data_IF_634235537523
#
_entry.id   IF_634235537523
#
_cell.length_a   1.000
_cell.length_b   1.000
_cell.length_c   1.000
_cell.angle_alpha   90.00
_cell.angle_beta   90.00
_cell.angle_gamma   90.00
#
_symmetry.space_group_name_H-M   'P 1'
#
loop_
_entity.id
_entity.type
_entity.pdbx_description
1 polymer ?
#
# COMPACT_ATOMS: atom_id res chain seq x y z
N UNK A 1 0.51 34.71 66.80
CA UNK A 1 -1.22 35.55 66.95
C UNK A 1 -1.53 34.82 65.38
N UNK A 2 -2.46 34.65 65.01
CA UNK A 2 -3.60 34.32 65.99
C UNK A 2 -4.41 35.08 65.61
N UNK A 3 -5.48 35.15 65.27
CA UNK A 3 -6.50 34.98 64.65
C UNK A 3 -7.28 35.56 63.67
N UNK A 4 -8.43 35.31 62.76
CA UNK A 4 -9.42 34.44 62.30
C UNK A 4 -10.05 34.59 61.16
N UNK A 5 -10.35 33.72 60.25
CA UNK A 5 -11.61 33.49 59.49
C UNK A 5 -12.40 34.28 58.53
N UNK A 6 -12.37 34.38 56.97
CA UNK A 6 -13.58 34.05 56.17
C UNK A 6 -13.40 34.35 54.54
N UNK A 7 -13.77 33.79 54.11
CA UNK A 7 -14.79 32.46 53.59
C UNK A 7 -15.64 32.74 52.41
N UNK A 8 -15.42 31.90 51.22
CA UNK A 8 -15.88 32.03 49.71
C UNK A 8 -17.69 32.13 49.80
N UNK A 9 -18.67 32.17 48.57
CA UNK A 9 -18.17 30.86 47.44
C UNK A 9 -17.31 31.36 46.15
N UNK A 10 -17.31 30.84 45.19
CA UNK A 10 -17.45 29.54 45.02
C UNK A 10 -19.07 29.39 44.10
N UNK A 11 -19.07 30.13 43.06
CA UNK A 11 -19.95 29.14 41.58
C UNK A 11 -20.24 28.25 40.93
N UNK A 12 -20.67 27.40 41.49
CA UNK A 12 -20.57 26.13 41.12
C UNK A 12 -21.92 25.84 40.15
N UNK A 13 -21.95 25.79 38.96
CA UNK A 13 -22.93 25.24 38.16
C UNK A 13 -23.35 24.05 37.64
N UNK A 14 -24.23 23.11 38.27
CA UNK A 14 -24.01 21.76 37.91
C UNK A 14 -24.65 20.97 37.19
N UNK A 15 -23.62 19.95 36.16
CA UNK A 15 -24.32 18.96 35.40
C UNK A 15 -25.89 18.57 34.88
N UNK A 16 -26.19 18.67 33.71
CA UNK A 16 -26.62 19.01 32.56
C UNK A 16 -26.81 17.51 32.41
N UNK A 17 -27.32 16.03 33.08
CA UNK A 17 -27.18 14.75 32.39
C UNK A 17 -28.75 14.57 30.89
N UNK A 18 -27.79 14.56 29.93
CA UNK A 18 -28.88 13.64 28.85
C UNK A 18 -28.48 12.88 28.46
N UNK A 19 -28.27 11.43 29.07
CA UNK A 19 -28.10 10.09 28.27
C UNK A 19 -28.49 10.01 27.40
N UNK A 20 -28.53 10.72 26.26
CA UNK A 20 -29.58 9.90 25.05
C UNK A 20 -28.96 9.01 23.92
N UNK A 21 -29.66 7.92 24.81
CA UNK A 21 -29.05 6.43 23.89
C UNK A 21 -29.58 6.85 22.00
N UNK A 22 -28.57 7.10 21.63
CA UNK A 22 -29.37 6.60 20.13
C UNK A 22 -29.60 5.26 19.57
N UNK A 23 -30.53 5.21 19.06
CA UNK A 23 -31.16 3.64 18.87
C UNK A 23 -30.15 3.02 17.70
N UNK A 24 -29.94 1.58 17.86
CA UNK A 24 -29.27 0.92 16.69
C UNK A 24 -29.89 0.80 15.55
N UNK A 25 -29.30 1.57 14.98
CA UNK A 25 -30.00 1.30 13.39
C UNK A 25 -29.51 0.28 12.45
N UNK A 26 -29.63 -0.89 12.67
CA UNK A 26 -29.66 -1.93 11.59
C UNK A 26 -29.90 -1.51 10.01
N UNK A 27 -28.94 -1.46 9.15
CA UNK A 27 -29.13 -1.84 7.45
C UNK A 27 -28.32 -3.13 7.12
N UNK A 28 -29.09 -3.37 6.21
CA UNK A 28 -28.93 -4.96 5.69
C UNK A 28 -27.91 -4.83 4.92
N UNK A 29 -27.13 -6.37 4.76
CA UNK A 29 -26.06 -7.03 4.25
C UNK A 29 -26.27 -6.66 2.97
N UNK A 30 -25.68 -5.97 1.60
CA UNK A 30 -25.47 -5.86 0.71
C UNK A 30 -25.71 -7.26 0.19
N UNK A 31 -26.22 -8.13 -0.35
CA UNK A 31 -26.43 -9.71 -1.18
C UNK A 31 -26.03 -9.16 -2.70
N UNK A 32 -25.35 -10.55 -3.19
CA UNK A 32 -24.76 -10.77 -4.56
C UNK A 32 -23.79 -9.92 -4.46
N UNK A 33 -22.48 -10.39 -3.97
CA UNK A 33 -21.23 -10.44 -5.06
C UNK A 33 -21.11 -10.75 -6.68
N UNK A 34 -21.00 -10.28 -7.83
CA UNK A 34 -21.11 -10.87 -8.96
C UNK A 34 -19.48 -11.34 -9.14
N UNK A 35 -19.52 -12.36 -9.92
CA UNK A 35 -18.14 -13.11 -10.17
C UNK A 35 -16.98 -12.01 -11.16
N UNK A 36 -16.23 -12.08 -10.73
CA UNK A 36 -15.02 -11.93 -11.28
C UNK A 36 -14.30 -12.66 -12.86
N UNK A 37 -14.12 -11.77 -13.44
CA UNK A 37 -13.78 -12.53 -15.36
C UNK A 37 -12.43 -14.10 -14.58
N UNK A 38 -12.55 -14.59 -15.58
CA UNK A 38 -11.79 -16.02 -14.88
C UNK A 38 -9.84 -16.05 -15.91
N UNK A 39 -9.20 -15.01 -15.15
CA UNK A 39 -8.09 -15.37 -16.21
C UNK A 39 -7.03 -15.40 -15.48
N UNK A 40 -6.61 -16.51 -14.55
CA UNK A 40 -5.70 -16.98 -13.82
C UNK A 40 -4.99 -18.50 -13.94
N UNK A 41 -4.69 -18.81 -14.69
CA UNK A 41 -4.46 -20.24 -14.96
C UNK A 41 -3.47 -20.69 -16.02
N UNK A 42 -2.08 -20.47 -15.40
CA UNK A 42 -0.65 -21.18 -16.40
C UNK A 42 -0.09 -21.28 -15.51
N UNK A 43 -0.03 -22.35 -14.75
CA UNK A 43 1.00 -23.22 -14.03
C UNK A 43 2.21 -23.56 -15.14
N UNK A 44 3.37 -23.33 -14.98
CA UNK A 44 4.18 -23.66 -16.07
C UNK A 44 5.36 -24.53 -15.32
N UNK A 45 4.51 -26.16 -15.63
CA UNK A 45 5.36 -27.55 -14.71
C UNK A 45 6.57 -27.75 -15.21
N UNK A 46 7.53 -27.34 -14.32
CA UNK A 46 9.00 -27.39 -14.39
C UNK A 46 9.07 -28.55 -14.11
N UNK A 47 9.20 -30.25 -14.96
CA UNK A 47 9.84 -31.00 -14.56
C UNK A 47 11.49 -31.75 -14.54
N UNK A 48 11.70 -32.18 -13.12
CA UNK A 48 12.77 -32.98 -13.02
C UNK A 48 13.92 -33.56 -13.64
N UNK A 49 14.81 -33.80 -13.88
CA UNK A 49 15.25 -34.45 -14.51
C UNK A 49 17.16 -34.28 -14.95
N UNK A 50 18.24 -34.98 -14.33
CA UNK A 50 19.45 -34.36 -14.53
C UNK A 50 20.21 -34.64 -13.57
N UNK A 51 21.04 -35.62 -13.48
CA UNK A 51 21.98 -35.80 -12.02
C UNK A 51 23.08 -35.31 -11.84
N UNK A 52 23.33 -34.72 -10.90
CA UNK A 52 24.53 -33.73 -10.14
C UNK A 52 25.92 -34.50 -10.32
N UNK A 53 26.40 -34.31 -11.07
CA UNK A 53 27.97 -34.95 -11.07
C UNK A 53 29.55 -34.01 -10.92
N UNK A 54 30.02 -34.20 -10.06
CA UNK A 54 31.08 -33.65 -9.90
C UNK A 54 32.42 -33.63 -10.51
N UNK A 55 32.99 -32.88 -11.52
CA UNK A 55 33.91 -33.26 -12.13
C UNK A 55 34.97 -31.49 -12.29
N UNK A 56 35.78 -31.80 -12.40
CA UNK A 56 37.33 -30.79 -11.87
C UNK A 56 37.41 -30.51 -13.10
N UNK A 57 37.87 -29.32 -13.48
CA UNK A 57 38.93 -28.32 -14.33
C UNK A 57 37.77 -27.51 -14.95
N UNK A 58 38.31 -26.12 -15.44
CA UNK A 58 37.99 -25.33 -16.96
C UNK A 58 38.32 -25.89 -18.14
N UNK A 59 37.61 -26.03 -19.25
CA UNK A 59 37.68 -25.49 -20.69
C UNK A 59 37.67 -23.51 -21.14
N UNK A 60 38.20 -23.51 -22.02
CA UNK A 60 38.38 -22.27 -22.35
C UNK A 60 37.60 -22.16 -23.80
N UNK A 61 36.68 -21.19 -24.01
CA UNK A 61 36.00 -20.64 -24.65
C UNK A 61 36.59 -20.01 -26.18
N UNK A 62 36.69 -20.96 -26.86
CA UNK A 62 37.38 -20.51 -28.21
C UNK A 62 36.39 -19.46 -28.58
N UNK A 63 36.72 -18.56 -29.35
CA UNK A 63 35.78 -17.58 -30.23
C UNK A 63 35.28 -18.31 -31.66
N UNK A 64 33.87 -18.81 -31.79
CA UNK A 64 33.86 -19.13 -33.26
C UNK A 64 32.58 -17.80 -33.50
N UNK A 65 33.47 -17.41 -34.90
CA UNK A 65 32.61 -16.37 -35.57
C UNK A 65 31.25 -16.58 -36.09
N UNK A 66 30.32 -16.27 -36.23
CA UNK A 66 28.70 -16.66 -37.08
C UNK A 66 28.59 -14.93 -37.82
N UNK A 67 28.72 -15.05 -39.06
CA UNK A 67 28.43 -14.22 -39.68
C UNK A 67 26.96 -13.84 -39.54
N UNK A 68 26.93 -12.61 -40.00
CA UNK A 68 25.48 -11.70 -39.65
C UNK A 68 25.05 -11.91 -41.59
N UNK A 69 23.92 -12.70 -41.56
CA UNK A 69 23.21 -12.55 -43.00
C UNK A 69 22.63 -10.92 -42.93
N UNK A 70 22.61 -10.31 -44.32
CA UNK A 70 22.15 -8.86 -44.07
C UNK A 70 20.50 -9.06 -44.67
N UNK A 71 19.71 -8.95 -43.57
CA UNK A 71 18.27 -9.28 -43.66
C UNK A 71 17.26 -7.61 -43.74
N UNK A 72 17.42 -7.05 -45.35
CA UNK A 72 16.73 -5.97 -45.05
C UNK A 72 14.88 -5.99 -45.06
N UNK A 73 15.05 -5.50 -43.57
CA UNK A 73 13.49 -5.28 -42.77
C UNK A 73 12.91 -4.29 -43.56
N UNK A 74 11.85 -4.62 -44.54
CA UNK A 74 10.77 -3.53 -45.35
C UNK A 74 9.87 -2.51 -44.37
N UNK A 75 9.87 -2.33 -43.90
CA UNK A 75 9.31 -0.95 -42.81
C UNK A 75 7.84 -0.55 -43.77
N UNK A 76 7.02 -1.64 -43.19
CA UNK A 76 5.51 -1.33 -43.26
C UNK A 76 4.91 -0.79 -42.45
N UNK A 77 4.57 0.92 -42.61
CA UNK A 77 4.28 1.66 -41.66
C UNK A 77 3.88 1.63 -41.06
N UNK A 78 3.97 1.24 -39.40
CA UNK A 78 3.86 1.56 -37.83
C UNK A 78 3.45 2.62 -38.00
N UNK A 79 2.28 3.70 -38.04
CA UNK A 79 2.11 4.77 -37.44
C UNK A 79 2.56 5.14 -36.57
N UNK A 80 3.79 6.20 -36.17
CA UNK A 80 4.33 6.06 -34.80
C UNK A 80 3.44 7.17 -33.80
N UNK A 81 2.26 6.67 -33.01
CA UNK A 81 1.92 7.27 -31.73
C UNK A 81 3.31 7.71 -30.97
N UNK A 82 3.90 8.77 -31.09
CA UNK A 82 4.98 9.42 -30.49
C UNK A 82 4.56 9.59 -28.87
N UNK A 83 5.21 9.05 -27.75
CA UNK A 83 5.22 9.69 -26.90
C UNK A 83 5.46 11.02 -26.62
N UNK A 84 4.66 11.99 -26.66
CA UNK A 84 4.52 13.50 -26.66
C UNK A 84 5.44 14.34 -25.38
N UNK A 85 6.10 13.59 -25.03
CA UNK A 85 6.96 14.68 -23.67
C UNK A 85 8.26 13.81 -23.16
N UNK A 86 9.46 14.69 -22.75
CA UNK A 86 10.59 14.17 -21.82
C UNK A 86 9.97 13.70 -20.71
N UNK A 87 10.24 12.60 -19.31
CA UNK A 87 10.36 12.37 -18.10
C UNK A 87 10.66 13.31 -17.79
N UNK A 88 9.77 14.05 -16.95
CA UNK A 88 10.07 15.23 -15.40
C UNK A 88 10.24 14.52 -14.35
N UNK A 89 12.03 13.76 -14.40
CA UNK A 89 12.09 13.03 -13.07
C UNK A 89 12.74 14.08 -11.95
N UNK A 90 12.29 13.98 -10.96
CA UNK A 90 12.96 14.58 -9.82
C UNK A 90 14.53 14.91 -9.57
N UNK A 91 15.53 15.48 -8.94
CA UNK A 91 16.87 16.00 -8.98
C UNK A 91 17.37 14.77 -7.94
N UNK A 92 18.56 14.29 -8.41
CA UNK A 92 19.15 13.44 -7.30
C UNK A 92 19.27 14.13 -5.78
N UNK A 93 19.41 15.12 -5.68
CA UNK A 93 19.22 15.88 -4.39
C UNK A 93 17.86 15.67 -3.60
N UNK A 94 16.97 15.84 -4.39
CA UNK A 94 15.74 15.75 -3.89
C UNK A 94 15.26 14.32 -3.25
N UNK A 95 16.16 13.01 -4.13
CA UNK A 95 15.96 11.88 -4.16
C UNK A 95 16.73 11.54 -2.39
N UNK A 96 17.94 11.85 -2.20
CA UNK A 96 18.69 11.53 -1.25
C UNK A 96 18.20 11.99 0.56
N UNK A 97 17.75 10.95 1.09
CA UNK A 97 17.09 10.51 2.11
C UNK A 97 18.23 10.30 2.85
N UNK A 98 17.96 10.31 4.74
CA UNK A 98 18.74 8.89 5.16
C UNK A 98 17.90 7.49 5.49
N UNK A 99 18.32 6.60 4.53
CA UNK A 99 17.97 5.62 4.71
C UNK A 99 17.65 4.19 5.55
N UNK A 100 16.71 3.42 6.26
CA UNK A 100 16.70 2.66 7.07
C UNK A 100 17.70 1.30 6.66
N UNK A 101 19.10 1.19 7.30
CA UNK A 101 19.60 -0.11 7.02
C UNK A 101 19.64 -1.01 7.91
N UNK A 102 18.81 -2.04 7.89
CA UNK A 102 18.42 -2.78 8.50
C UNK A 102 17.56 -4.15 7.86
N UNK A 103 17.82 -5.25 8.50
CA UNK A 103 17.37 -6.68 7.80
C UNK A 103 15.84 -6.83 7.64
N UNK A 104 15.38 -7.90 7.14
CA UNK A 104 13.89 -7.64 7.26
C UNK A 104 13.37 -8.25 8.38
N UNK A 105 14.24 -9.56 9.06
CA UNK A 105 13.96 -10.04 10.53
C UNK A 105 13.95 -8.65 11.58
N UNK A 106 14.56 -7.88 11.88
CA UNK A 106 14.35 -6.37 12.32
C UNK A 106 13.25 -6.11 12.58
N UNK A 107 12.47 -5.53 11.12
CA UNK A 107 12.09 -4.91 10.13
C UNK A 107 10.62 -5.41 10.81
N UNK A 108 10.47 -7.04 10.70
CA UNK A 108 9.21 -7.89 11.14
C UNK A 108 9.01 -8.40 12.57
N UNK A 109 10.38 -8.24 13.28
CA UNK A 109 10.17 -8.19 14.35
C UNK A 109 9.45 -6.85 15.39
N UNK A 110 10.15 -6.03 14.85
CA UNK A 110 9.46 -4.73 15.44
C UNK A 110 8.16 -4.16 14.88
N UNK A 111 7.81 -4.59 13.52
CA UNK A 111 6.17 -4.08 12.78
C UNK A 111 5.37 -4.06 13.60
N UNK A 112 4.94 -4.48 14.55
CA UNK A 112 3.84 -4.17 14.89
C UNK A 112 3.77 -2.96 16.25
N UNK A 113 4.77 -2.33 17.00
CA UNK A 113 4.80 -1.24 17.61
C UNK A 113 5.16 -0.14 16.44
N UNK A 114 5.53 -0.71 15.04
CA UNK A 114 5.82 0.56 14.17
C UNK A 114 4.94 0.86 13.57
N UNK A 115 3.80 0.07 13.43
CA UNK A 115 2.62 0.00 13.21
C UNK A 115 1.17 0.87 13.95
N UNK A 116 1.30 1.06 15.22
CA UNK A 116 1.04 1.74 16.25
C UNK A 116 1.29 3.25 16.26
N UNK A 117 3.13 3.15 16.56
CA UNK A 117 3.52 4.60 16.46
C UNK A 117 3.85 5.69 15.58
N UNK A 118 3.98 5.10 14.19
CA UNK A 118 4.15 5.55 12.67
C UNK A 118 2.81 5.43 12.05
N UNK A 119 2.10 5.28 12.81
CA UNK A 119 0.58 4.94 12.27
C UNK A 119 0.18 6.54 11.31
N UNK A 120 0.38 7.13 11.66
CA UNK A 120 -0.09 8.81 10.78
C UNK A 120 1.06 9.18 9.50
N UNK A 121 2.00 9.43 9.43
CA UNK A 121 2.85 9.54 8.46
C UNK A 121 2.81 8.33 7.14
N UNK A 122 2.65 7.06 7.74
CA UNK A 122 2.41 6.25 6.85
C UNK A 122 0.61 6.35 6.23
N UNK A 123 0.02 6.29 6.81
CA UNK A 123 -1.26 6.54 6.42
C UNK A 123 -1.34 7.82 5.36
N UNK A 124 -0.70 8.62 5.49
CA UNK A 124 -0.63 9.96 4.88
C UNK A 124 -0.09 9.71 3.53
N UNK A 125 0.99 9.18 3.79
CA UNK A 125 1.40 8.83 2.45
C UNK A 125 1.17 7.65 1.54
N UNK A 126 0.16 6.68 2.10
CA UNK A 126 -0.43 5.28 1.43
C UNK A 126 -1.85 6.62 0.83
N UNK A 127 -2.27 6.87 1.31
CA UNK A 127 -3.36 7.74 0.20
C UNK A 127 -3.27 8.56 -0.43
N UNK A 128 -1.67 9.58 -0.19
CA UNK A 128 -0.99 9.91 -1.22
C UNK A 128 -1.11 9.06 -2.57
N UNK A 129 -0.33 8.08 -2.20
CA UNK A 129 0.21 6.72 -3.55
C UNK A 129 -0.98 6.27 -4.10
N UNK A 130 -1.93 6.50 -3.55
CA UNK A 130 -3.13 5.65 -3.50
C UNK A 130 -4.49 6.59 -4.69
N UNK A 131 -4.27 8.15 -4.04
CA UNK A 131 -5.00 9.39 -4.55
C UNK A 131 -4.42 9.62 -5.88
N UNK A 132 -3.13 10.50 -5.52
CA UNK A 132 -2.56 10.90 -7.24
C UNK A 132 -1.93 10.03 -8.10
N UNK A 133 -1.56 8.46 -7.14
CA UNK A 133 -1.13 7.24 -8.03
C UNK A 133 0.46 7.89 -8.67
N UNK A 134 1.15 8.80 -9.04
CA UNK A 134 2.15 9.20 -9.52
C UNK A 134 2.60 9.35 -7.75
N UNK A 135 4.37 8.42 -8.31
CA UNK A 135 5.44 8.31 -6.42
C UNK A 135 6.40 9.51 -6.74
N UNK A 136 5.97 10.64 -7.40
CA UNK A 136 7.04 11.56 -7.10
C UNK A 136 6.11 12.41 -7.08
N UNK A 137 5.06 13.23 -6.54
CA UNK A 137 4.07 13.83 -5.72
C UNK A 137 4.58 13.60 -4.45
N UNK A 138 4.62 12.27 -3.63
CA UNK A 138 4.39 11.59 -2.91
C UNK A 138 5.78 11.68 -1.89
N UNK A 139 6.82 12.25 -2.51
CA UNK A 139 8.11 11.56 -1.67
C UNK A 139 8.22 12.90 -0.23
N UNK A 140 7.65 14.19 -0.57
CA UNK A 140 7.41 14.77 1.13
C UNK A 140 6.94 13.86 2.26
N UNK A 141 5.80 12.86 1.85
CA UNK A 141 5.30 12.43 3.05
C UNK A 141 6.36 10.78 2.82
N UNK A 142 6.65 10.41 1.92
CA UNK A 142 7.93 9.31 2.01
C UNK A 142 8.80 9.65 2.83
N UNK A 143 9.50 10.74 2.92
CA UNK A 143 10.70 11.44 3.81
C UNK A 143 10.07 11.64 5.30
N UNK A 144 8.94 11.88 5.49
CA UNK A 144 8.20 11.85 7.15
C UNK A 144 8.27 10.29 7.64
N UNK A 145 8.09 9.04 6.49
CA UNK A 145 7.96 8.02 6.93
C UNK A 145 9.18 7.68 7.30
N UNK A 146 10.01 7.70 6.29
CA UNK A 146 11.65 7.49 6.79
C UNK A 146 12.14 8.04 8.19
N UNK A 147 11.79 9.49 8.31
CA UNK A 147 11.86 9.59 9.60
C UNK A 147 11.32 8.98 10.94
N UNK A 148 9.93 8.80 9.93
CA UNK A 148 9.55 8.11 11.88
C UNK A 148 10.01 6.86 11.84
N UNK A 149 10.43 6.30 11.45
CA UNK A 149 11.19 4.75 11.13
C UNK A 149 12.69 5.42 12.23
N UNK A 150 13.49 5.85 11.56
CA UNK A 150 14.44 6.16 12.35
C UNK A 150 14.47 6.48 13.40
N UNK A 151 13.92 7.85 13.53
CA UNK A 151 13.00 8.31 15.28
C UNK A 151 12.81 6.94 16.23
N UNK A 152 11.48 5.96 15.72
CA UNK A 152 11.28 4.68 16.31
C UNK A 152 12.96 3.66 16.66
N UNK A 153 13.74 3.51 15.99
CA UNK A 153 14.51 2.39 15.63
C UNK A 153 15.67 2.84 16.88
N UNK A 154 16.01 4.46 16.78
CA UNK A 154 16.27 5.45 17.61
C UNK A 154 15.93 5.17 19.25
N UNK A 155 14.61 5.12 19.57
CA UNK A 155 13.84 5.12 20.92
C UNK A 155 14.13 3.39 21.05
N UNK A 156 13.78 2.85 20.09
CA UNK A 156 14.34 0.92 20.74
C UNK A 156 15.83 0.70 20.88
N UNK A 157 16.73 1.38 19.92
CA UNK A 157 18.12 0.98 20.76
C UNK A 157 18.68 1.63 21.97
N UNK A 158 17.43 2.68 22.34
CA UNK A 158 17.96 3.68 23.61
C UNK A 158 17.58 2.85 24.99
N UNK A 159 16.58 2.26 24.90
CA UNK A 159 16.17 1.49 25.63
C UNK A 159 15.92 0.22 25.49
N UNK A 160 15.50 -0.54 24.62
CA UNK A 160 15.29 -2.31 24.88
C UNK A 160 16.30 -2.48 23.95
N UNK A 161 17.68 -2.38 23.80
CA UNK A 161 18.39 -2.85 22.81
C UNK A 161 18.70 -4.69 22.94
N UNK A 162 18.98 -4.87 24.42
CA UNK A 162 19.34 -6.46 24.53
C UNK A 162 18.20 -7.15 23.89
N UNK A 163 16.83 -7.38 24.70
CA UNK A 163 15.32 -8.39 24.42
C UNK A 163 15.06 -8.09 23.15
N UNK A 164 15.24 -7.06 22.42
CA UNK A 164 14.98 -6.39 20.83
C UNK A 164 16.17 -7.72 19.91
N UNK A 165 17.00 -7.04 19.91
CA UNK A 165 18.23 -8.29 19.74
C UNK A 165 18.13 -10.02 19.41
N UNK A 166 17.31 -10.22 20.80
CA UNK A 166 17.36 -11.90 20.89
C UNK A 166 15.95 -12.02 20.04
N UNK A 167 14.79 -11.49 20.43
CA UNK A 167 14.39 -11.17 19.63
C UNK A 167 14.21 -11.50 17.66
N UNK A 168 14.81 -10.27 17.20
CA UNK A 168 14.92 -10.99 15.66
C UNK A 168 15.90 -11.50 15.52
N UNK A 169 16.77 -12.02 16.55
CA UNK A 169 17.96 -13.05 16.22
C UNK A 169 17.10 -13.88 16.04
N UNK A 170 16.10 -14.80 16.57
CA UNK A 170 15.01 -16.00 16.92
C UNK A 170 14.45 -16.08 15.55
N UNK A 171 14.13 -14.94 14.81
CA UNK A 171 13.24 -14.80 14.22
C UNK A 171 14.20 -14.98 12.74
N UNK A 172 15.05 -14.42 12.62
CA UNK A 172 16.31 -14.65 11.39
C UNK A 172 16.62 -15.97 11.46
N UNK A 173 16.69 -16.37 12.34
CA UNK A 173 17.01 -18.48 12.28
C UNK A 173 16.02 -19.39 12.13
N UNK A 174 14.76 -18.91 11.07
CA UNK A 174 13.76 -19.24 10.71
C UNK A 174 13.79 -18.98 9.09
N UNK A 175 13.94 -19.85 8.40
CA UNK A 175 13.69 -19.37 6.58
C UNK A 175 12.12 -19.05 6.17
N UNK A 176 11.34 -19.27 7.08
CA UNK A 176 9.96 -18.02 6.95
C UNK A 176 9.88 -17.26 8.01
N UNK A 177 10.58 -16.32 8.83
CA UNK A 177 10.59 -15.70 9.82
C UNK A 177 9.34 -16.03 10.56
N UNK A 178 9.20 -17.39 11.34
CA UNK A 178 7.70 -17.61 12.29
C UNK A 178 7.17 -16.76 13.08
N UNK A 179 6.77 -15.77 13.89
CA UNK A 179 6.72 -15.11 14.78
C UNK A 179 6.06 -16.18 16.07
N UNK A 180 5.72 -17.48 15.43
CA UNK A 180 5.12 -18.54 16.39
C UNK A 180 5.81 -18.90 17.37
N UNK A 181 7.37 -18.84 17.01
CA UNK A 181 8.18 -20.01 17.31
C UNK A 181 9.04 -19.12 18.74
N UNK A 182 9.43 -17.34 18.03
CA UNK A 182 9.79 -16.87 19.26
C UNK A 182 8.96 -16.11 20.27
N UNK A 183 7.91 -16.51 20.64
CA UNK A 183 7.26 -16.33 21.75
C UNK A 183 7.49 -15.76 23.06
N UNK A 184 8.73 -16.08 23.39
CA UNK A 184 9.38 -15.87 24.81
C UNK A 184 9.83 -14.66 24.81
N UNK A 185 10.64 -14.84 23.48
CA UNK A 185 11.41 -13.34 23.64
C UNK A 185 10.63 -12.33 23.18
N UNK A 186 9.76 -12.45 22.50
CA UNK A 186 8.55 -11.32 22.18
C UNK A 186 7.68 -10.72 24.09
N UNK A 187 7.76 -11.57 24.43
CA UNK A 187 7.41 -11.04 25.50
C UNK A 187 7.95 -10.54 26.82
N UNK A 188 9.70 -10.57 26.82
CA UNK A 188 10.66 -9.80 26.75
C UNK A 188 10.80 -8.66 26.59
N UNK A 189 10.43 -8.39 25.60
CA UNK A 189 10.57 -7.45 24.50
C UNK A 189 9.60 -6.77 24.63
N UNK A 190 8.34 -6.95 24.28
CA UNK A 190 6.84 -6.69 24.71
C UNK A 190 6.72 -5.86 25.85
N UNK A 191 7.44 -6.42 26.64
CA UNK A 191 7.50 -6.00 28.48
C UNK A 191 8.32 -4.98 28.55
N UNK A 192 9.46 -5.11 28.28
CA UNK A 192 10.70 -3.63 28.42
C UNK A 192 9.73 -2.44 27.88
N UNK A 193 9.34 -2.57 26.24
CA UNK A 193 8.91 -1.97 25.52
C UNK A 193 7.32 -1.43 26.14
N UNK A 194 6.62 -1.78 26.89
CA UNK A 194 5.57 -1.73 28.19
C UNK A 194 6.19 -0.28 29.35
N UNK A 195 7.21 -1.57 30.13
CA UNK A 195 7.73 -0.28 31.25
C UNK A 195 8.60 1.01 30.62
N UNK A 196 9.15 0.77 30.02
CA UNK A 196 10.34 2.15 28.84
C UNK A 196 9.27 3.07 28.38
N UNK A 197 8.74 2.36 27.43
CA UNK A 197 8.19 3.65 26.72
C UNK A 197 6.71 4.11 26.56
N UNK A 198 6.01 2.74 27.70
CA UNK A 198 4.11 3.26 27.48
C UNK A 198 3.67 2.45 26.15
N UNK A 199 4.02 1.88 25.13
CA UNK A 199 3.86 1.32 24.08
C UNK A 199 3.12 0.26 24.05
N UNK A 200 1.62 -0.21 24.29
CA UNK A 200 0.73 -1.06 24.23
C UNK A 200 0.95 -1.82 22.52
N UNK A 201 1.22 -3.05 22.75
CA UNK A 201 1.32 -3.84 21.14
C UNK A 201 -0.06 -3.64 20.50
N UNK A 202 -0.39 -3.83 19.62
CA UNK A 202 -1.66 -3.28 19.19
C UNK A 202 -2.35 -4.79 18.67
N UNK A 203 -3.56 -4.84 18.88
CA UNK A 203 -4.32 -6.05 18.99
C UNK A 203 -4.92 -6.92 17.33
N UNK A 204 -5.12 -8.21 17.61
CA UNK A 204 -5.22 -8.81 16.32
C UNK A 204 -6.60 -8.23 15.82
N UNK A 205 -6.15 -7.93 13.59
CA UNK A 205 -7.18 -6.86 13.11
C UNK A 205 -7.10 -5.07 13.63
N UNK A 206 -6.32 -5.35 14.19
CA UNK A 206 -5.94 -3.49 14.50
C UNK A 206 -5.45 -2.63 13.86
N UNK A 207 -4.59 -3.08 13.09
CA UNK A 207 -3.78 -2.64 11.85
C UNK A 207 -4.21 -3.18 10.57
N UNK A 208 -5.53 -3.44 10.21
CA UNK A 208 -5.80 -3.91 9.62
C UNK A 208 -7.43 -3.06 9.11
N UNK A 209 -7.75 -2.46 10.35
CA UNK A 209 -9.13 -1.86 10.06
C UNK A 209 -8.55 -0.48 8.93
N UNK A 210 -9.61 -0.10 8.45
CA UNK A 210 -9.39 1.16 7.50
C UNK A 210 -9.80 2.48 8.36
N UNK A 211 -8.75 3.28 8.46
CA UNK A 211 -9.16 4.34 9.29
C UNK A 211 -9.30 5.03 8.23
N UNK A 212 -9.60 6.34 8.98
CA UNK A 212 -9.91 8.23 7.96
C UNK A 212 -8.97 8.62 8.44
N UNK A 213 -8.48 9.02 7.31
CA UNK A 213 -7.32 9.99 7.84
C UNK A 213 -7.69 11.22 7.28
N UNK A 214 -6.96 12.82 7.47
CA UNK A 214 -7.24 14.17 7.08
C UNK A 214 -5.82 14.85 6.84
N UNK A 215 -5.95 15.19 5.65
CA UNK A 215 -4.76 15.69 4.93
C UNK A 215 -5.26 17.19 4.12
N UNK A 216 -4.29 18.21 4.24
CA UNK A 216 -4.65 19.55 3.88
C UNK A 216 -4.52 19.58 2.43
N UNK A 217 -4.23 18.39 1.78
CA UNK A 217 -3.94 18.47 -0.01
C UNK A 217 -5.50 18.64 -0.74
N UNK A 218 -5.65 19.04 -1.93
CA UNK A 218 -6.58 18.79 -2.54
C UNK A 218 -6.86 17.48 -3.22
N UNK A 219 -8.27 17.11 -3.48
CA UNK A 219 -7.93 15.78 -4.30
C UNK A 219 -7.89 15.97 -5.54
N UNK A 220 -6.86 15.07 -6.07
CA UNK A 220 -6.93 15.23 -7.89
C UNK A 220 -7.97 14.85 -8.95
N UNK A 221 -8.73 15.75 -9.48
CA UNK A 221 -9.77 15.28 -10.26
C UNK A 221 -9.70 14.17 -11.47
N UNK A 222 -8.23 14.46 -12.04
CA UNK A 222 -8.40 13.98 -12.98
C UNK A 222 -6.27 13.13 -12.90
N UNK A 223 -6.44 11.69 -11.92
CA UNK A 223 -5.42 11.52 -11.79
C UNK A 223 -4.69 10.31 -12.52
N UNK A 224 -5.48 10.01 -13.96
CA UNK A 224 -4.82 9.58 -15.17
C UNK A 224 -4.71 10.10 -16.12
N UNK A 225 -4.33 12.01 -15.77
CA UNK A 225 -4.18 12.78 -16.95
C UNK A 225 -5.20 12.51 -18.25
N UNK A 226 -6.19 11.74 -18.04
CA UNK A 226 -7.27 11.41 -18.90
C UNK A 226 -7.21 12.15 -20.17
N UNK A 227 -7.81 12.30 -21.14
CA UNK A 227 -8.41 12.85 -22.19
C UNK A 227 -9.65 12.88 -22.01
N UNK A 228 -10.68 14.00 -22.19
CA UNK A 228 -11.91 14.00 -22.46
C UNK A 228 -12.57 13.12 -22.80
N UNK A 229 -13.47 11.73 -22.24
CA UNK A 229 -14.04 11.11 -23.15
C UNK A 229 -15.02 11.91 -24.15
N UNK A 230 -14.89 11.29 -25.62
CA UNK A 230 -15.48 11.12 -27.03
C UNK A 230 -17.28 11.34 -26.21
N UNK A 231 -17.89 11.66 -27.00
CA UNK A 231 -19.38 12.37 -26.98
C UNK A 231 -20.21 10.97 -26.93
N UNK A 232 -21.37 10.87 -26.51
CA UNK A 232 -21.81 9.07 -26.81
C UNK A 232 -22.73 9.48 -27.65
N UNK A 233 -22.77 8.12 -28.38
CA UNK A 233 -23.90 8.50 -29.69
C UNK A 233 -25.61 8.52 -28.95
N UNK A 234 -26.38 9.83 -29.35
CA UNK A 234 -27.30 10.06 -29.13
C UNK A 234 -28.49 8.58 -28.95
N UNK A 235 -29.27 8.70 -28.17
CA UNK A 235 -30.26 7.48 -27.81
C UNK A 235 -31.25 7.56 -29.02
N UNK A 236 -32.18 6.47 -28.73
CA UNK A 236 -32.99 6.29 -30.02
C UNK A 236 -34.17 6.64 -29.29
N UNK A 237 -35.11 8.02 -29.49
CA UNK A 237 -36.25 8.67 -28.40
C UNK A 237 -37.55 7.94 -29.08
N UNK A 238 -38.66 8.18 -28.39
CA UNK A 238 -40.32 7.89 -28.94
C UNK A 238 -40.31 6.37 -29.48
N UNK A 239 -41.63 6.39 -29.68
CA UNK A 239 -42.45 5.08 -30.17
C UNK A 239 -41.61 4.70 -31.55
N UNK A 240 -41.44 3.08 -31.30
CA UNK A 240 -41.27 2.39 -32.41
C UNK A 240 -42.06 1.75 -33.25
N UNK A 241 -42.45 3.25 -34.22
CA UNK A 241 -43.29 2.82 -35.29
C UNK A 241 -43.31 1.99 -36.30
N UNK A 242 -44.02 1.16 -36.78
CA UNK A 242 -43.83 0.54 -38.25
C UNK A 242 -43.70 0.98 -39.08
N UNK A 243 -42.99 0.31 -39.73
CA UNK A 243 -42.01 0.18 -41.17
C UNK A 243 -43.29 1.16 -42.40
N UNK A 244 -42.84 2.37 -42.78
CA UNK A 244 -44.26 2.71 -43.66
C UNK A 244 -44.54 1.76 -44.74
N UNK A 245 -43.91 1.10 -45.07
CA UNK A 245 -43.66 -0.01 -46.53
C UNK A 245 -43.25 -1.44 -46.70
N UNK A 246 -43.32 -1.64 -44.96
CA UNK A 246 -43.13 -2.79 -44.96
C UNK A 246 -41.56 -3.31 -45.10
N UNK A 247 -41.08 -4.28 -45.51
CA UNK A 247 -39.85 -4.75 -45.91
C UNK A 247 -39.04 -3.87 -47.33
N UNK A 248 -39.88 -3.59 -48.17
CA UNK A 248 -38.87 -2.65 -49.02
C UNK A 248 -38.15 -3.62 -50.59
N UNK A 249 -38.68 -4.84 -49.87
CA UNK A 249 -37.72 -5.89 -50.80
C UNK A 249 -38.53 -6.09 -51.92
N UNK A 250 -37.62 -5.77 -52.86
CA UNK A 250 -38.52 -5.91 -54.75
C UNK A 250 -39.81 -6.34 -54.84
N UNK A 251 -40.74 -7.13 -54.21
CA UNK A 251 -41.85 -7.65 -54.50
C UNK A 251 -42.38 -7.53 -53.79
N UNK A 252 -42.05 -7.69 -52.31
CA UNK A 252 -42.48 -7.86 -50.96
C UNK A 252 -43.24 -6.38 -50.11
N UNK A 253 -44.37 -6.72 -50.20
CA UNK A 253 -45.02 -5.45 -50.12
C UNK A 253 -45.67 -5.34 -48.29
N UNK A 254 -45.18 -6.47 -47.61
CA UNK A 254 -45.37 -6.43 -46.57
C UNK A 254 -44.34 -5.99 -45.63
#
# INVERSE_FOLDING_TARGET
MVTSRRAGPEEEEQAGTENKLRPHVEHPLPTRFSPAPRWCMRTSSVRAGGACAVARGLPVCRGGGRARAEGEFKETGARATAMPGSLEVPSLEELDVQEVSVSTSVLKAAAHHYGSQCDKPNKEFMLCRWEEKDPRKCLKEGKQVNQCALEFFRKIKAHCAEPFTEYWTCIDYTNLQELRRCRKQQLAFDNCVLENLGWVRPDLGELSKVTKVQTDRPIPENVYHSRPRPEPNPPIEGDLKPAKYGSRLFFWNW
#
